data_IF_223022609207
#
_entry.id   IF_223022609207
#
_cell.length_a   1.000
_cell.length_b   1.000
_cell.length_c   1.000
_cell.angle_alpha   90.00
_cell.angle_beta   90.00
_cell.angle_gamma   90.00
#
_symmetry.space_group_name_H-M   'P 1'
#
loop_
_entity.id
_entity.type
_entity.pdbx_description
1 polymer ?
#
# COMPACT_ATOMS: atom_id res chain seq x y z
N UNK A 1 -35.24 12.25 32.96
CA UNK A 1 -36.12 11.70 32.37
C UNK A 1 -35.19 12.27 31.36
N UNK A 2 -34.20 11.59 30.65
CA UNK A 2 -33.71 11.28 29.26
C UNK A 2 -33.14 12.69 28.77
N UNK A 3 -31.53 12.32 29.16
CA UNK A 3 -30.18 12.73 28.05
C UNK A 3 -30.64 11.86 26.81
N UNK A 4 -30.48 13.14 25.63
CA UNK A 4 -29.99 12.63 24.50
C UNK A 4 -28.52 13.08 24.15
N UNK A 5 -28.17 11.65 24.58
CA UNK A 5 -26.60 11.16 24.16
C UNK A 5 -26.68 11.64 22.87
N UNK A 6 -25.83 12.37 22.28
CA UNK A 6 -24.77 12.64 20.95
C UNK A 6 -25.05 11.25 20.65
N UNK A 7 -25.38 10.61 18.75
CA UNK A 7 -25.14 9.80 18.10
C UNK A 7 -23.76 9.92 17.90
N UNK A 8 -22.90 9.51 18.53
CA UNK A 8 -21.38 9.37 17.67
C UNK A 8 -20.93 8.38 17.44
N UNK A 9 -21.87 7.62 15.82
CA UNK A 9 -21.65 6.12 15.36
C UNK A 9 -20.41 6.89 13.87
N UNK A 10 -19.31 7.36 14.62
CA UNK A 10 -17.81 6.86 13.57
C UNK A 10 -17.30 5.26 13.55
N UNK A 11 -18.06 4.82 12.80
CA UNK A 11 -17.52 3.35 12.81
C UNK A 11 -16.93 3.41 11.18
N UNK A 12 -15.70 4.11 11.09
CA UNK A 12 -14.93 4.41 10.08
C UNK A 12 -14.01 2.96 10.63
N UNK A 13 -14.19 2.13 10.17
CA UNK A 13 -13.52 1.04 9.66
C UNK A 13 -11.80 1.21 8.92
N UNK A 14 -10.97 1.32 9.82
CA UNK A 14 -9.98 1.77 9.32
C UNK A 14 -9.20 0.69 7.62
N UNK A 15 -8.80 1.89 6.61
CA UNK A 15 -8.82 1.17 5.50
C UNK A 15 -8.07 0.48 5.36
N UNK A 16 -8.09 -0.79 4.79
CA UNK A 16 -7.26 -1.84 4.40
C UNK A 16 -5.79 -1.29 3.86
N UNK A 17 -5.00 -1.71 4.68
CA UNK A 17 -3.31 -0.65 4.20
C UNK A 17 -2.25 -0.83 4.80
N UNK A 18 -1.37 -0.35 4.69
CA UNK A 18 -0.20 -0.03 5.63
C UNK A 18 0.84 1.02 5.51
N UNK A 19 1.30 1.66 6.45
CA UNK A 19 1.92 3.05 6.98
C UNK A 19 3.17 2.78 7.46
N UNK A 20 4.00 2.93 6.92
CA UNK A 20 5.67 2.49 7.89
C UNK A 20 6.48 1.99 6.69
N UNK A 21 7.52 1.64 7.33
CA UNK A 21 9.08 0.72 7.15
C UNK A 21 8.99 -0.15 6.42
N UNK A 22 9.11 -0.59 5.03
CA UNK A 22 9.11 -1.69 4.19
C UNK A 22 10.19 -1.85 3.56
N UNK A 23 10.63 -3.44 2.88
CA UNK A 23 11.22 -3.61 2.40
C UNK A 23 11.28 -3.32 0.58
N UNK A 24 12.51 -3.02 0.13
CA UNK A 24 11.37 -2.28 -1.25
C UNK A 24 12.71 -3.27 -2.18
N UNK A 25 12.67 -3.81 -3.47
CA UNK A 25 12.79 -4.42 -4.14
C UNK A 25 13.14 -3.76 -5.91
N UNK A 26 13.98 -3.48 -6.36
CA UNK A 26 14.11 -3.31 -7.82
C UNK A 26 14.65 -4.32 -8.89
N UNK A 27 13.98 -5.00 -9.18
CA UNK A 27 14.76 -6.48 -9.93
C UNK A 27 15.58 -6.61 -9.30
N UNK A 28 17.18 -6.85 -9.96
CA UNK A 28 18.02 -7.71 -9.27
C UNK A 28 18.83 -6.50 -8.44
N UNK A 29 18.30 -5.57 -8.01
CA UNK A 29 18.84 -4.25 -7.43
C UNK A 29 19.22 -4.77 -5.67
N UNK A 30 20.01 -4.29 -4.52
CA UNK A 30 19.51 -4.08 -3.43
C UNK A 30 18.19 -3.88 -2.55
N UNK A 31 17.83 -5.14 -1.99
CA UNK A 31 16.47 -4.29 -1.23
C UNK A 31 16.74 -3.09 -0.56
N UNK A 32 16.23 -2.37 0.14
CA UNK A 32 15.94 -0.87 0.24
C UNK A 32 15.32 -0.90 1.31
N UNK A 33 15.05 -0.85 2.84
CA UNK A 33 14.20 -0.10 3.75
C UNK A 33 13.95 1.31 3.57
N UNK A 34 12.49 1.60 3.05
CA UNK A 34 11.83 2.75 2.29
C UNK A 34 10.47 3.22 3.44
N UNK A 35 10.18 4.06 3.11
CA UNK A 35 8.64 4.55 3.64
C UNK A 35 7.77 4.24 2.71
N UNK A 36 6.65 3.40 2.78
CA UNK A 36 5.70 3.51 1.80
C UNK A 36 4.37 3.90 2.27
N UNK A 37 3.40 4.30 1.70
CA UNK A 37 1.92 4.11 2.29
C UNK A 37 0.89 3.59 1.04
N UNK A 38 0.40 2.34 1.50
CA UNK A 38 -0.63 1.65 1.12
C UNK A 38 -1.69 1.18 1.18
N UNK A 39 -2.85 1.00 0.22
CA UNK A 39 -4.31 1.30 0.75
C UNK A 39 -4.67 0.00 -0.49
N UNK A 40 -5.32 -0.51 0.11
CA UNK A 40 -6.29 -1.62 -1.13
C UNK A 40 -7.97 -1.54 -0.60
N UNK A 41 -8.62 -1.91 -1.51
CA UNK A 41 -9.71 -1.86 -2.05
C UNK A 41 -10.27 -3.11 -2.38
N UNK A 42 -11.64 -3.83 -2.49
CA UNK A 42 -12.34 -4.49 -3.04
C UNK A 42 -13.25 -4.14 -4.33
N UNK A 43 -12.66 -4.08 -5.57
CA UNK A 43 -13.24 -3.86 -6.42
C UNK A 43 -14.74 -4.60 -6.93
N UNK A 44 -15.49 -4.72 -6.58
CA UNK A 44 -16.98 -5.61 -6.91
C UNK A 44 -17.30 -6.10 -8.48
N UNK A 45 -17.02 -4.69 -9.53
CA UNK A 45 -17.56 -5.02 -10.81
C UNK A 45 -16.06 -6.64 -11.16
N UNK A 46 -15.06 -6.12 -10.87
CA UNK A 46 -14.11 -7.14 -11.66
C UNK A 46 -14.07 -8.34 -10.58
N UNK A 47 -14.76 -8.22 -9.25
CA UNK A 47 -14.51 -9.40 -7.86
C UNK A 47 -13.22 -9.46 -7.15
N UNK A 48 -12.14 -8.69 -7.74
CA UNK A 48 -10.96 -8.68 -7.62
C UNK A 48 -10.55 -7.54 -6.64
N UNK A 49 -9.41 -7.73 -5.45
CA UNK A 49 -8.83 -6.94 -4.66
C UNK A 49 -7.72 -6.56 -5.26
N UNK A 50 -7.63 -4.92 -5.39
CA UNK A 50 -6.68 -4.08 -5.45
C UNK A 50 -5.97 -3.74 -4.82
N UNK A 51 -4.73 -2.88 -5.00
CA UNK A 51 -3.54 -2.48 -4.04
C UNK A 51 -2.92 -1.53 -5.07
N UNK A 52 -2.77 -0.71 -4.03
CA UNK A 52 -1.92 0.84 -4.86
C UNK A 52 -1.45 1.24 -3.49
N UNK A 53 -0.50 2.53 -3.86
CA UNK A 53 0.50 2.83 -2.94
C UNK A 53 1.59 4.26 -3.77
N UNK A 54 2.43 4.68 -2.51
CA UNK A 54 3.55 5.18 -3.02
C UNK A 54 4.60 4.82 -1.79
N UNK A 55 5.87 4.96 -2.66
CA UNK A 55 7.07 4.75 -2.25
C UNK A 55 7.88 6.04 -1.99
N UNK A 56 8.53 6.40 -0.79
CA UNK A 56 9.17 7.63 -0.51
C UNK A 56 10.71 7.13 -0.79
N UNK A 57 11.47 8.39 -1.64
CA UNK A 57 12.71 8.27 -1.96
C UNK A 57 13.34 7.32 -2.59
N UNK A 58 12.57 6.60 -3.19
CA UNK A 58 13.13 5.68 -3.84
C UNK A 58 13.92 5.47 -5.01
N UNK A 59 14.10 6.92 -5.92
CA UNK A 59 15.07 7.54 -6.71
C UNK A 59 16.04 7.89 -5.72
N UNK A 60 16.55 8.53 -4.68
CA UNK A 60 17.13 8.51 -4.22
C UNK A 60 18.23 7.94 -3.33
N UNK A 61 17.58 6.52 -3.11
CA UNK A 61 18.12 5.80 -2.61
C UNK A 61 18.33 4.83 -3.66
N UNK A 62 18.07 4.63 -4.62
CA UNK A 62 18.89 3.66 -5.45
C UNK A 62 20.36 3.99 -5.88
N UNK A 63 21.55 2.89 -6.24
CA UNK A 63 22.30 3.05 -6.70
C UNK A 63 22.81 4.15 -7.79
N UNK A 64 23.98 4.75 -8.39
CA UNK A 64 24.23 5.96 -9.03
C UNK A 64 23.72 5.20 -10.57
N UNK A 65 22.81 5.61 -11.28
CA UNK A 65 22.85 5.84 -12.55
C UNK A 65 21.42 4.71 -12.85
N UNK A 66 21.19 4.22 -12.12
CA UNK A 66 19.58 3.30 -12.23
C UNK A 66 18.46 4.01 -11.56
N UNK A 67 17.83 4.37 -12.88
CA UNK A 67 16.67 5.14 -12.74
C UNK A 67 15.60 4.27 -12.66
N UNK A 68 14.33 4.74 -11.78
CA UNK A 68 13.16 4.13 -11.77
C UNK A 68 11.65 4.74 -11.86
N UNK A 69 11.10 4.52 -13.28
CA UNK A 69 10.15 5.51 -14.01
C UNK A 69 9.14 4.78 -13.41
N UNK A 70 8.04 4.66 -14.62
CA UNK A 70 6.83 3.98 -15.13
C UNK A 70 6.86 2.75 -15.68
N UNK A 71 6.57 1.87 -15.11
CA UNK A 71 6.59 0.31 -15.85
C UNK A 71 7.76 -0.28 -15.28
N UNK A 72 8.27 0.14 -14.37
CA UNK A 72 9.55 -0.84 -13.23
C UNK A 72 8.63 -1.25 -12.12
N UNK A 73 8.85 -2.81 -11.68
CA UNK A 73 8.67 -3.79 -11.06
C UNK A 73 8.97 -3.44 -9.87
N UNK A 74 8.43 -3.84 -8.76
CA UNK A 74 8.94 -3.74 -7.56
C UNK A 74 8.08 -4.84 -6.61
N UNK A 75 9.35 -5.50 -5.51
CA UNK A 75 8.91 -6.33 -4.84
C UNK A 75 8.43 -5.02 -3.08
N UNK A 76 7.63 -5.91 -2.78
CA UNK A 76 6.93 -4.62 -1.39
C UNK A 76 6.85 -6.07 -0.37
N UNK A 77 7.63 -6.05 0.83
CA UNK A 77 8.00 -6.66 1.94
C UNK A 77 7.69 -5.67 3.32
N UNK A 78 6.50 -6.18 4.10
CA UNK A 78 6.17 -5.31 5.24
C UNK A 78 5.97 -6.54 6.43
N UNK A 79 6.40 -6.15 7.70
CA UNK A 79 6.19 -7.35 8.48
C UNK A 79 4.95 -8.00 8.63
N UNK A 80 3.68 -7.80 7.72
CA UNK A 80 2.51 -8.51 7.30
C UNK A 80 2.56 -9.13 6.40
N UNK A 81 3.21 -8.80 5.62
CA UNK A 81 3.30 -9.76 4.31
C UNK A 81 3.82 -8.98 3.05
N UNK A 82 3.91 -9.58 1.61
CA UNK A 82 4.51 -9.11 0.12
C UNK A 82 3.82 -9.15 -0.82
N UNK A 83 4.22 -7.86 -1.61
CA UNK A 83 3.11 -8.21 -2.71
C UNK A 83 4.51 -7.68 -3.92
N UNK A 84 3.79 -7.52 -5.32
CA UNK A 84 4.64 -7.04 -6.51
C UNK A 84 3.52 -5.86 -6.71
N UNK A 85 4.39 -5.11 -7.39
CA UNK A 85 3.90 -3.25 -7.52
C UNK A 85 4.33 -3.59 -8.94
N UNK A 86 3.83 -2.19 -9.93
CA UNK A 86 4.14 -1.81 -10.96
C UNK A 86 4.23 -0.15 -10.83
N UNK A 87 5.32 0.36 -11.04
CA UNK A 87 5.22 1.92 -10.74
C UNK A 87 4.37 2.62 -11.87
N UNK A 88 3.31 3.49 -11.53
CA UNK A 88 2.28 3.97 -12.32
C UNK A 88 3.28 5.30 -12.66
N UNK A 89 3.65 5.44 -11.78
CA UNK A 89 3.81 7.66 -12.13
C UNK A 89 4.71 7.84 -11.18
N UNK A 90 4.87 9.12 -11.09
CA UNK A 90 5.77 9.71 -10.09
C UNK A 90 5.27 11.32 -9.44
N UNK A 91 4.98 11.19 -8.17
CA UNK A 91 4.24 12.49 -7.66
C UNK A 91 5.14 13.83 -8.04
N UNK A 92 4.75 15.04 -7.40
CA UNK A 92 5.55 15.97 -7.55
C UNK A 92 6.20 16.42 -6.71
N UNK A 93 6.47 15.39 -5.52
CA UNK A 93 7.11 15.04 -4.84
C UNK A 93 8.41 14.64 -4.66
N UNK A 94 7.80 13.64 -5.69
CA UNK A 94 9.24 12.68 -6.22
C UNK A 94 8.98 10.80 -5.34
N UNK A 95 7.85 11.20 -5.04
CA UNK A 95 7.08 9.52 -4.44
C UNK A 95 6.81 8.83 -5.76
N UNK A 96 7.27 7.25 -5.93
CA UNK A 96 7.25 6.57 -6.65
C UNK A 96 5.68 5.63 -7.11
N UNK A 97 4.64 6.41 -7.46
CA UNK A 97 2.65 5.91 -6.68
C UNK A 97 2.96 4.04 -7.78
N UNK A 98 2.22 3.51 -7.25
CA UNK A 98 2.34 2.27 -7.40
C UNK A 98 1.46 1.53 -7.37
N UNK A 99 1.03 0.73 -8.38
CA UNK A 99 -0.07 -0.07 -8.66
C UNK A 99 0.21 -2.02 -8.00
N UNK A 100 -0.51 -2.53 -7.28
CA UNK A 100 -0.42 -3.65 -6.67
C UNK A 100 -0.41 -5.30 -8.21
N UNK A 101 -0.04 -5.73 -8.26
CA UNK A 101 -0.04 -7.28 -9.32
C UNK A 101 -0.12 -8.18 -8.82
N UNK A 102 -0.17 -8.73 -7.53
CA UNK A 102 -0.41 -10.03 -7.03
C UNK A 102 0.40 -9.79 -5.49
N UNK A 103 -0.22 -10.60 -4.40
CA UNK A 103 -0.08 -10.34 -3.25
C UNK A 103 -0.88 -9.39 -2.43
N UNK A 104 -0.92 -9.66 -0.97
CA UNK A 104 -1.06 -8.38 -0.18
C UNK A 104 -0.29 -7.94 0.76
N UNK A 105 0.72 -7.11 0.91
CA UNK A 105 1.82 -6.89 1.55
C UNK A 105 1.35 -6.31 2.90
N UNK A 106 0.06 -6.63 3.29
CA UNK A 106 -0.26 -6.25 4.69
C UNK A 106 -2.08 -6.78 4.63
N UNK A 107 -2.30 -7.16 6.36
CA UNK A 107 -3.65 -7.64 6.66
C UNK A 107 -4.70 -7.66 6.18
N UNK A 108 -5.00 -8.26 5.23
CA UNK A 108 -6.92 -7.89 4.93
C UNK A 108 -7.53 -7.89 6.30
N UNK A 109 -8.40 -6.56 6.63
CA UNK A 109 -9.32 -6.67 7.62
C UNK A 109 -10.05 -7.93 7.52
N UNK A 110 -10.18 -7.87 8.67
CA UNK A 110 -11.04 -9.40 8.97
C UNK A 110 -12.55 -8.87 8.61
N UNK A 111 -12.87 -9.75 7.91
CA UNK A 111 -14.36 -9.50 7.66
C UNK A 111 -14.64 -9.62 9.23
N UNK A 112 -15.10 -8.78 10.36
CA UNK A 112 -15.86 -8.91 11.46
C UNK A 112 -17.42 -9.67 11.12
N UNK A 113 -17.42 -10.69 10.33
CA UNK A 113 -18.56 -11.55 10.41
C UNK A 113 -19.06 -12.06 11.99
N UNK A 114 -19.49 -11.43 12.83
CA UNK A 114 -20.16 -11.10 13.98
C UNK A 114 -21.10 -10.21 13.90
N UNK A 115 -21.93 -9.97 12.72
CA UNK A 115 -23.20 -9.42 13.00
C UNK A 115 -24.42 -10.22 11.70
N UNK A 116 -24.90 -11.26 12.23
CA UNK A 116 -26.35 -12.05 12.54
C UNK A 116 -26.40 -13.42 12.79
#
# INVERSE_FOLDING_TARGET
>A
MSDFSADTGEDHGEPDGYSGRALVTVGAHPTLALDVQLVGHFEPISGRYLWQGRVRKLAESMPDGVRVGPGAELEIETPEGSGIATVSSIDLWGSHMIEGRSGRPFAAMEDTEGLL
#
